data_IF_904191378410
#
_entry.id   IF_904191378410
#
_cell.length_a   1.000
_cell.length_b   1.000
_cell.length_c   1.000
_cell.angle_alpha   90.00
_cell.angle_beta   90.00
_cell.angle_gamma   90.00
#
_symmetry.space_group_name_H-M   'P 1'
#
loop_
_entity.id
_entity.type
_entity.pdbx_description
1 polymer ?
#
# COMPACT_ATOMS: atom_id res chain seq x y z
N UNK A 1 5.82 -31.02 8.68
CA UNK A 1 6.21 -30.27 7.57
C UNK A 1 6.14 -28.97 8.02
N UNK A 2 7.06 -28.44 8.68
CA UNK A 2 7.24 -26.68 8.46
C UNK A 2 7.23 -25.92 7.54
N UNK A 3 5.87 -26.02 6.27
CA UNK A 3 5.96 -24.89 5.78
C UNK A 3 6.66 -23.73 6.49
N UNK A 4 7.71 -23.49 6.00
CA UNK A 4 8.20 -21.84 5.98
C UNK A 4 7.75 -21.48 4.92
N UNK A 5 6.95 -21.12 4.34
CA UNK A 5 6.09 -20.30 3.98
C UNK A 5 7.56 -19.09 3.22
N UNK A 6 7.95 -19.14 1.68
CA UNK A 6 8.87 -18.05 1.55
C UNK A 6 8.16 -16.79 1.59
N UNK A 7 8.65 -16.13 2.16
CA UNK A 7 8.46 -14.85 2.02
C UNK A 7 8.91 -14.21 1.24
N UNK A 8 8.65 -13.83 0.35
CA UNK A 8 8.77 -12.97 -0.74
C UNK A 8 8.84 -12.03 -0.45
N UNK A 9 10.49 -10.67 -0.95
CA UNK A 9 10.56 -9.81 -0.76
C UNK A 9 10.21 -8.88 -1.78
N UNK A 10 8.82 -7.61 -1.19
CA UNK A 10 8.50 -6.66 -2.80
C UNK A 10 9.56 -5.56 -3.35
N UNK A 11 9.67 -5.70 -4.54
CA UNK A 11 10.86 -4.85 -5.33
C UNK A 11 10.67 -3.72 -4.91
N UNK A 12 9.37 -2.66 -4.50
CA UNK A 12 9.20 -1.35 -4.66
C UNK A 12 9.05 -1.58 -3.42
N UNK A 13 8.84 -1.74 -1.93
CA UNK A 13 8.76 -1.18 -0.75
C UNK A 13 9.88 -2.22 0.15
N UNK A 14 10.45 -3.46 -0.57
CA UNK A 14 10.93 -4.19 0.71
C UNK A 14 10.00 -4.79 1.60
N UNK A 15 8.88 -4.73 1.53
CA UNK A 15 7.99 -5.84 2.35
C UNK A 15 8.06 -7.30 2.17
N UNK A 16 8.45 -8.06 3.21
CA UNK A 16 8.00 -9.37 3.23
C UNK A 16 6.86 -10.00 3.25
N UNK A 17 6.46 -10.72 2.44
CA UNK A 17 4.95 -10.96 2.17
C UNK A 17 4.99 -12.22 1.80
N UNK A 18 3.88 -13.20 2.21
CA UNK A 18 4.04 -14.60 1.79
C UNK A 18 3.09 -14.84 0.45
N UNK A 19 2.73 -13.40 0.23
CA UNK A 19 1.52 -14.09 -0.86
C UNK A 19 2.26 -12.55 -2.09
N UNK A 20 3.55 -12.57 -2.99
CA UNK A 20 3.65 -11.36 -3.49
C UNK A 20 2.91 -10.88 -4.43
N UNK A 21 2.09 -11.52 -5.22
CA UNK A 21 0.87 -11.07 -6.29
C UNK A 21 -0.23 -10.29 -5.40
N UNK A 22 -1.03 -10.81 -4.31
CA UNK A 22 -1.96 -10.20 -3.81
C UNK A 22 -1.24 -8.81 -2.74
N UNK A 23 -0.18 -8.95 -2.57
CA UNK A 23 0.42 -7.68 -2.28
C UNK A 23 0.76 -6.36 -3.22
N UNK A 24 1.31 -6.97 -4.45
CA UNK A 24 1.02 -6.02 -5.39
C UNK A 24 -0.16 -5.02 -5.95
N UNK A 25 -1.63 -5.92 -5.61
CA UNK A 25 -2.58 -5.62 -5.71
C UNK A 25 -3.41 -5.11 -4.89
N UNK A 26 -2.87 -5.11 -3.58
CA UNK A 26 -3.38 -4.13 -2.36
C UNK A 26 -1.88 -2.97 -2.37
N UNK A 27 -0.88 -3.15 -3.03
CA UNK A 27 -0.22 -1.71 -3.11
C UNK A 27 -0.31 -0.26 -3.82
N UNK A 28 -1.07 -0.79 -4.96
CA UNK A 28 -1.36 -0.29 -5.98
C UNK A 28 -2.87 0.34 -5.39
N UNK A 29 -3.68 -0.23 -4.91
CA UNK A 29 -5.27 0.21 -4.01
C UNK A 29 -4.75 1.53 -2.93
N UNK A 30 -3.70 0.61 -1.90
CA UNK A 30 -3.46 1.45 -0.75
C UNK A 30 -2.78 2.80 -1.34
N UNK A 31 -1.91 3.06 -2.26
CA UNK A 31 -1.15 4.58 -2.49
C UNK A 31 -2.43 5.75 -3.09
N UNK A 32 -3.55 4.24 -3.99
CA UNK A 32 -4.37 5.36 -4.37
C UNK A 32 -5.42 5.84 -3.30
N UNK A 33 -5.99 5.03 -2.66
CA UNK A 33 -6.41 5.70 -1.08
C UNK A 33 -5.75 6.52 -0.38
N UNK A 34 -4.77 6.68 -0.19
CA UNK A 34 -3.99 7.61 0.65
C UNK A 34 -4.30 8.73 -0.26
N UNK A 35 -3.45 8.74 -1.41
CA UNK A 35 -3.25 9.88 -2.64
C UNK A 35 -4.84 10.88 -2.46
N UNK A 36 -6.02 9.82 -2.51
CA UNK A 36 -7.47 10.98 -2.67
C UNK A 36 -7.79 11.05 -0.86
N UNK A 37 -7.40 10.33 -0.27
CA UNK A 37 -7.23 11.34 1.33
C UNK A 37 -6.65 11.80 1.30
N UNK A 38 -5.30 12.40 0.86
CA UNK A 38 -4.60 13.57 0.99
C UNK A 38 -5.24 14.54 -0.16
N UNK A 39 -5.45 14.53 -0.90
CA UNK A 39 -5.93 15.81 -1.87
C UNK A 39 -7.23 15.79 -1.71
N UNK A 40 -8.48 15.04 -0.54
CA UNK A 40 -9.45 15.71 0.07
C UNK A 40 -9.35 16.54 1.19
N UNK A 41 -7.78 15.70 2.20
CA UNK A 41 -7.98 16.57 3.19
C UNK A 41 -7.21 17.87 2.59
N UNK A 42 -6.70 18.66 1.75
CA UNK A 42 -5.91 19.26 1.23
C UNK A 42 -6.67 20.45 0.87
N UNK A 43 -7.41 19.73 0.05
CA UNK A 43 -8.72 20.92 -0.53
C UNK A 43 -9.76 21.10 0.28
N UNK A 44 -9.69 20.48 2.03
CA UNK A 44 -10.57 20.92 3.10
C UNK A 44 -9.97 22.28 3.42
N UNK A 45 -8.25 22.11 3.39
CA UNK A 45 -7.42 23.16 4.40
C UNK A 45 -7.29 23.97 3.47
N UNK A 46 -7.71 24.35 2.42
CA UNK A 46 -7.85 25.22 1.53
C UNK A 46 -9.05 26.05 1.63
N UNK A 47 -10.08 25.74 1.97
CA UNK A 47 -11.53 26.08 2.04
C UNK A 47 -11.63 27.23 3.22
N UNK A 48 -10.70 26.69 4.40
CA UNK A 48 -10.84 27.51 5.57
C UNK A 48 -9.69 28.36 6.05
N UNK A 49 -9.58 29.07 4.85
CA UNK A 49 -8.04 30.45 5.40
C UNK A 49 -9.18 31.25 4.87
#
# INVERSE_FOLDING_TARGET
MEQTQAHQECPDCHALTADLAAHKQWHSRLVHDIATAVDKDAKRRVGTQ
#
